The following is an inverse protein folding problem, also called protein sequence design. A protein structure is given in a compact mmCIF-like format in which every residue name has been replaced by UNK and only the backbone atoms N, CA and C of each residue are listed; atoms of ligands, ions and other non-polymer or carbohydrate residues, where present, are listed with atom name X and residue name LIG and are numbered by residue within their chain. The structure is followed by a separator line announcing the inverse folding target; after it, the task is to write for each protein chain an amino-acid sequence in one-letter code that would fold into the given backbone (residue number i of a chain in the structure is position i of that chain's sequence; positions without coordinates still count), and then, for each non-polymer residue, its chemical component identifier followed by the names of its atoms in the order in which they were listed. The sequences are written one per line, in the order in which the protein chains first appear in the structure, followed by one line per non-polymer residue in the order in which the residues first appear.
data_IF_845153722948
#
_entry.id   IF_845153722948
#
_cell.length_a   1.000
_cell.length_b   1.000
_cell.length_c   1.000
_cell.angle_alpha   90.00
_cell.angle_beta   90.00
_cell.angle_gamma   90.00
#
_symmetry.space_group_name_H-M   'P 1'
#
loop_
_entity.id
_entity.type
_entity.pdbx_description
1 polymer ?
#
# COMPACT_ATOMS: atom_id res chain seq x y z
N UNK A 1 -0.51 -33.27 14.46
CA UNK A 1 -0.13 -31.77 14.04
C UNK A 1 0.78 -32.26 12.88
N UNK A 2 0.03 -32.29 11.68
CA UNK A 2 1.38 -32.83 10.72
C UNK A 2 1.50 -31.21 10.23
N UNK A 3 2.55 -31.03 10.03
CA UNK A 3 3.85 -30.95 9.16
C UNK A 3 3.61 -30.49 7.98
N UNK A 4 2.49 -29.77 7.66
CA UNK A 4 2.03 -28.44 6.46
C UNK A 4 2.85 -26.95 7.14
N UNK A 5 4.00 -27.04 7.45
CA UNK A 5 4.42 -25.66 7.30
C UNK A 5 4.68 -24.81 6.28
N UNK A 6 4.01 -23.70 6.33
CA UNK A 6 3.62 -23.03 4.67
C UNK A 6 5.16 -22.60 3.83
N UNK A 7 5.31 -22.53 2.60
CA UNK A 7 6.65 -22.05 1.90
C UNK A 7 7.34 -20.77 2.49
N UNK A 8 8.12 -21.02 2.46
CA UNK A 8 9.40 -19.94 2.95
C UNK A 8 9.60 -19.34 1.57
N UNK A 9 9.63 -17.78 1.46
CA UNK A 9 9.78 -17.28 0.46
C UNK A 9 8.84 -17.07 -1.10
N UNK A 10 7.70 -17.78 -0.70
CA UNK A 10 6.90 -18.19 -2.17
C UNK A 10 6.86 -17.56 -3.28
N UNK A 11 7.35 -16.07 -3.23
CA UNK A 11 7.47 -15.10 -3.97
C UNK A 11 8.56 -14.44 -4.30
N UNK A 12 9.75 -14.16 -5.56
CA UNK A 12 10.89 -13.95 -5.41
C UNK A 12 11.18 -12.04 -4.45
N UNK A 13 9.74 -11.51 -4.38
CA UNK A 13 9.85 -10.44 -3.69
C UNK A 13 10.14 -10.55 -2.28
N UNK A 14 9.51 -11.48 -2.23
CA UNK A 14 9.23 -11.25 -0.77
C UNK A 14 10.77 -11.79 0.26
N UNK A 15 11.93 -11.98 -0.18
CA UNK A 15 13.33 -12.22 0.22
C UNK A 15 13.91 -10.72 0.54
N UNK A 16 13.73 -9.73 -0.37
CA UNK A 16 13.82 -8.15 -0.44
C UNK A 16 13.12 -7.73 0.35
N UNK A 17 11.69 -8.23 0.89
CA UNK A 17 10.82 -7.16 1.98
C UNK A 17 10.49 -7.94 2.80
N UNK A 18 11.26 -8.97 3.11
CA UNK A 18 11.35 -9.93 4.75
C UNK A 18 10.01 -10.43 4.73
N UNK A 19 8.85 -10.93 3.88
CA UNK A 19 8.25 -11.93 3.96
C UNK A 19 8.67 -13.44 3.74
N UNK A 20 8.92 -13.49 5.32
CA UNK A 20 9.31 -14.90 4.88
C UNK A 20 8.15 -16.51 5.08
N UNK A 21 7.17 -16.20 5.73
CA UNK A 21 6.27 -17.32 5.51
C UNK A 21 5.17 -17.53 5.46
N UNK A 22 4.39 -18.49 4.86
CA UNK A 22 3.35 -18.10 4.13
C UNK A 22 2.48 -19.20 5.35
N UNK A 23 0.89 -19.00 5.27
CA UNK A 23 0.29 -19.96 6.03
C UNK A 23 0.02 -21.23 5.87
N UNK A 24 0.23 -21.50 4.21
CA UNK A 24 0.16 -23.03 3.87
C UNK A 24 0.68 -23.44 2.61
N UNK A 25 1.28 -24.31 2.30
CA UNK A 25 1.54 -24.82 1.01
C UNK A 25 0.80 -24.83 -0.02
N UNK A 26 -0.28 -25.17 0.52
CA UNK A 26 -1.55 -24.85 -0.94
C UNK A 26 -0.88 -23.59 -1.95
N UNK A 27 -1.33 -23.62 -2.78
CA UNK A 27 -1.26 -22.67 -4.05
C UNK A 27 -2.28 -22.71 -5.05
N UNK A 28 -2.81 -22.29 -5.59
CA UNK A 28 -3.71 -21.80 -7.09
C UNK A 28 -2.85 -21.90 -8.27
N UNK A 29 -2.70 -22.94 -8.95
CA UNK A 29 -1.83 -22.84 -9.91
C UNK A 29 -2.61 -22.46 -11.25
N UNK A 30 -2.88 -21.13 -10.60
CA UNK A 30 -2.95 -20.29 -11.81
C UNK A 30 -1.99 -18.35 -11.88
N UNK A 31 -1.98 -18.16 -12.97
CA UNK A 31 -1.16 -16.89 -13.22
C UNK A 31 -2.11 -15.91 -12.37
N UNK A 32 -1.67 -15.15 -11.26
CA UNK A 32 -3.03 -13.69 -11.26
C UNK A 32 -1.80 -12.55 -11.42
N UNK A 33 -2.57 -11.72 -12.28
CA UNK A 33 -1.90 -10.41 -12.78
C UNK A 33 -2.88 -9.24 -12.32
N UNK A 34 -2.41 -8.42 -11.68
CA UNK A 34 -2.92 -7.22 -11.22
C UNK A 34 -2.71 -6.24 -12.17
N UNK A 35 -4.08 -5.93 -12.87
CA UNK A 35 -4.93 -5.26 -13.45
C UNK A 35 -5.82 -4.20 -13.20
N UNK A 36 -6.54 -2.97 -13.80
CA UNK A 36 -7.27 -1.81 -14.04
C UNK A 36 -8.92 -2.74 -14.11
N UNK A 37 -8.58 -3.91 -14.70
CA UNK A 37 -9.95 -4.88 -14.93
C UNK A 37 -10.05 -5.83 -13.92
N UNK A 38 -8.90 -6.20 -13.00
CA UNK A 38 -9.22 -7.46 -12.83
C UNK A 38 -8.80 -7.22 -11.15
N UNK A 39 -8.75 -6.17 -10.75
CA UNK A 39 -8.15 -5.75 -9.17
C UNK A 39 -9.05 -4.04 -9.12
N UNK A 40 -10.49 -4.30 -8.51
CA UNK A 40 -11.39 -3.58 -7.50
C UNK A 40 -11.20 -3.19 -6.11
N UNK A 41 -10.83 -1.71 -6.17
CA UNK A 41 -10.86 -1.18 -4.74
C UNK A 41 -11.87 -0.57 -4.46
N UNK A 42 -12.35 -0.49 -3.00
CA UNK A 42 -13.28 0.29 -2.72
C UNK A 42 -13.34 0.95 -1.52
N UNK A 43 -12.71 1.90 -1.24
CA UNK A 43 -12.51 2.54 0.22
C UNK A 43 -13.65 2.68 1.02
N UNK A 44 -13.94 2.32 2.03
CA UNK A 44 -15.27 2.06 2.84
C UNK A 44 -14.91 3.29 3.65
N UNK A 45 -16.39 4.15 4.28
CA UNK A 45 -16.31 4.72 4.80
C UNK A 45 -17.08 4.71 5.84
N UNK A 46 -17.84 5.38 7.03
CA UNK A 46 -18.55 5.26 8.01
C UNK A 46 -19.53 6.53 7.36
N UNK A 47 -20.65 6.13 6.82
CA UNK A 47 -21.30 6.50 6.09
C UNK A 47 -22.87 7.80 7.15
N UNK A 48 -22.86 7.02 8.34
CA UNK A 48 -22.76 8.06 9.59
C UNK A 48 -22.53 9.33 9.33
N UNK A 49 -21.07 10.04 9.08
CA UNK A 49 -20.42 11.05 9.13
C UNK A 49 -20.93 12.18 7.64
N UNK A 50 -22.05 11.38 7.07
CA UNK A 50 -22.69 12.02 5.76
C UNK A 50 -23.73 12.43 6.24
N UNK A 51 -24.09 13.86 6.13
CA UNK A 51 -25.65 14.20 6.43
C UNK A 51 -25.85 15.02 5.08
N UNK A 52 -27.19 15.14 4.75
CA UNK A 52 -28.08 15.80 3.61
C UNK A 52 -27.42 17.00 3.73
N UNK A 53 -27.88 17.72 2.49
CA UNK A 53 -27.79 18.60 1.75
C UNK A 53 -28.52 20.38 3.05
N UNK A 54 -29.06 19.64 3.22
CA UNK A 54 -30.35 20.73 3.75
C UNK A 54 -29.80 20.89 5.51
N UNK A 55 -29.07 20.01 6.25
CA UNK A 55 -28.81 19.81 7.62
C UNK A 55 -27.34 20.93 7.47
N UNK A 56 -27.01 21.67 6.36
CA UNK A 56 -25.92 22.65 6.59
C UNK A 56 -26.46 24.08 5.99
N UNK A 57 -25.91 24.57 7.10
CA UNK A 57 -25.92 26.50 6.18
C UNK A 57 -25.13 26.73 4.81
N UNK A 58 -25.50 27.57 4.70
CA UNK A 58 -24.94 27.90 3.13
C UNK A 58 -24.00 28.33 3.42
N UNK A 59 -22.82 27.37 2.60
CA UNK A 59 -21.42 27.82 2.83
C UNK A 59 -20.41 27.16 3.84
N UNK A 60 -21.23 26.55 4.79
CA UNK A 60 -20.70 25.50 5.76
C UNK A 60 -20.34 24.32 5.55
N UNK A 61 -19.06 23.80 5.55
CA UNK A 61 -18.94 22.14 5.83
C UNK A 61 -18.40 21.79 4.22
N UNK A 62 -18.46 20.46 3.86
CA UNK A 62 -17.35 20.35 2.97
C UNK A 62 -18.45 19.23 2.25
N UNK A 63 -18.24 19.12 0.99
CA UNK A 63 -18.91 18.34 -0.05
C UNK A 63 -17.90 17.10 -0.46
N UNK A 64 -18.28 16.18 -0.14
CA UNK A 64 -17.98 14.92 -0.21
C UNK A 64 -18.06 14.09 -1.56
N UNK A 65 -16.71 14.13 -2.88
CA UNK A 65 -17.03 13.72 -4.30
C UNK A 65 -16.38 12.24 -4.23
N UNK A 66 -17.32 11.41 -4.27
CA UNK A 66 -17.21 9.30 -4.62
C UNK A 66 -16.29 10.39 -6.09
N UNK A 67 -15.03 9.36 -6.13
CA UNK A 67 -13.99 9.13 -7.17
C UNK A 67 -13.75 7.93 -7.52
N UNK A 68 -14.23 8.04 -8.65
CA UNK A 68 -13.68 6.21 -9.63
C UNK A 68 -13.24 6.78 -10.93
N UNK A 69 -11.92 5.98 -10.11
CA UNK A 69 -11.18 5.92 -11.27
C UNK A 69 -10.06 4.64 -11.91
N UNK A 70 -10.00 4.57 -13.00
CA UNK A 70 -8.93 3.01 -13.77
C UNK A 70 -8.14 3.59 -14.82
N UNK A 71 -6.96 2.62 -14.03
CA UNK A 71 -5.85 2.98 -14.79
C UNK A 71 -5.21 4.43 -14.32
N UNK A 72 -5.30 5.25 -13.30
CA UNK A 72 -5.21 6.90 -13.14
C UNK A 72 -4.68 6.41 -11.90
N UNK A 73 -3.60 7.40 -11.71
CA UNK A 73 -2.71 7.93 -10.47
C UNK A 73 -3.68 8.85 -9.84
N UNK A 74 -3.72 8.62 -8.74
CA UNK A 74 -4.63 9.49 -7.55
C UNK A 74 -3.90 11.35 -7.89
N UNK A 75 -3.01 11.64 -7.74
CA UNK A 75 -2.33 12.88 -8.01
C UNK A 75 -2.81 13.07 -9.78
N UNK A 76 -2.76 12.57 -10.91
CA UNK A 76 -3.76 12.51 -11.65
C UNK A 76 -5.21 12.75 -11.51
N UNK A 77 -5.44 12.04 -10.96
CA UNK A 77 -7.26 12.38 -10.79
C UNK A 77 -7.34 13.21 -10.15
N UNK A 78 -6.60 13.97 -8.77
CA UNK A 78 -6.48 15.51 -7.99
C UNK A 78 -6.09 16.75 -9.04
N UNK A 79 -5.70 16.51 -10.02
CA UNK A 79 -5.25 17.48 -11.39
C UNK A 79 -6.46 17.82 -12.24
N UNK A 80 -6.92 16.70 -12.80
CA UNK A 80 -8.15 16.72 -13.36
C UNK A 80 -9.35 17.67 -12.27
N UNK A 81 -9.81 16.95 -11.29
CA UNK A 81 -10.95 17.68 -10.95
C UNK A 81 -10.42 19.25 -10.41
N UNK A 82 -8.84 19.49 -10.12
CA UNK A 82 -8.82 20.80 -9.71
C UNK A 82 -8.98 21.80 -10.71
N UNK A 83 -8.58 21.44 -11.89
CA UNK A 83 -8.64 22.43 -12.95
C UNK A 83 -10.25 22.71 -13.53
N UNK A 84 -10.71 21.28 -13.36
CA UNK A 84 -12.18 21.49 -13.58
C UNK A 84 -12.95 22.32 -12.53
N UNK A 85 -12.68 22.44 -11.55
CA UNK A 85 -13.11 23.50 -10.35
C UNK A 85 -12.56 24.59 -10.47
N UNK A 86 -11.40 24.79 -10.83
CA UNK A 86 -10.43 26.45 -11.03
C UNK A 86 -10.11 26.51 -9.36
N UNK A 87 -9.53 25.46 -8.65
CA UNK A 87 -9.06 25.03 -7.11
C UNK A 87 -7.78 24.70 -7.33
N UNK A 88 -7.18 25.37 -6.03
CA UNK A 88 -5.20 24.58 -6.02
C UNK A 88 -5.51 23.26 -5.68
N UNK A 89 -4.82 22.24 -6.09
CA UNK A 89 -5.04 21.01 -5.63
C UNK A 89 -4.90 21.06 -3.66
N UNK A 90 -4.68 21.65 -3.00
CA UNK A 90 -4.16 21.51 -1.59
C UNK A 90 -5.38 21.74 -0.95
N UNK A 91 -6.52 22.58 -1.86
CA UNK A 91 -8.03 22.24 -1.50
C UNK A 91 -9.09 21.26 -1.29
N UNK A 92 -8.55 19.99 -2.09
CA UNK A 92 -8.74 18.66 -1.94
C UNK A 92 -8.26 17.87 -1.20
N UNK A 93 -9.26 17.87 0.23
CA UNK A 93 -8.79 16.45 0.84
C UNK A 93 -9.05 14.86 0.42
N UNK A 94 -8.29 14.19 0.86
CA UNK A 94 -8.59 12.37 0.81
C UNK A 94 -7.48 12.04 1.92
N UNK A 95 -8.01 10.35 1.97
CA UNK A 95 -7.59 9.92 3.38
C UNK A 95 -6.28 9.03 2.81
N UNK A 96 -5.75 9.15 1.33
CA UNK A 96 -5.12 8.57 1.04
C UNK A 96 -4.76 7.93 -0.66
N UNK A 97 -3.58 8.34 -1.00
CA UNK A 97 -3.36 6.89 -2.50
C UNK A 97 -3.62 5.93 -2.48
N UNK A 98 -4.37 5.76 -3.67
CA UNK A 98 -5.06 4.58 -4.22
C UNK A 98 -4.07 4.25 -5.19
N UNK A 99 -4.09 2.55 -5.52
CA UNK A 99 -3.17 2.24 -6.61
C UNK A 99 -4.08 2.48 -7.83
N UNK A 100 -2.58 2.74 -9.02
CA UNK A 100 -2.78 3.17 -10.22
C UNK A 100 -3.08 1.65 -11.18
N UNK A 101 -2.93 0.64 -10.93
CA UNK A 101 -2.82 -0.73 -11.51
C UNK A 101 -4.16 -1.42 -11.08
N UNK A 102 -5.59 -0.38 -10.91
CA UNK A 102 -6.69 -0.81 -10.39
C UNK A 102 -7.93 0.26 -10.61
N UNK A 103 -9.11 -0.55 -10.43
CA UNK A 103 -10.10 0.70 -10.45
C UNK A 103 -10.24 0.57 -9.14
N UNK A 104 -10.30 1.68 -9.02
CA UNK A 104 -10.71 2.66 -7.30
C UNK A 104 -11.73 3.54 -7.08
N UNK A 105 -12.81 3.21 -6.38
CA UNK A 105 -13.46 3.77 -5.52
C UNK A 105 -13.03 4.63 -4.40
N UNK A 106 -12.87 5.84 -4.29
CA UNK A 106 -12.20 6.91 -3.10
C UNK A 106 -13.12 8.30 -2.48
N UNK A 107 -13.15 8.63 -1.68
CA UNK A 107 -13.51 10.18 -1.63
C UNK A 107 -12.97 11.08 -1.36
N UNK A 108 -12.96 12.53 -2.17
CA UNK A 108 -12.48 13.68 -2.02
C UNK A 108 -13.24 14.79 -1.21
N UNK A 109 -12.74 15.53 -0.79
CA UNK A 109 -13.54 16.19 0.79
C UNK A 109 -13.06 17.90 -0.26
N UNK A 110 -13.89 18.88 -0.34
CA UNK A 110 -14.11 20.09 -0.73
C UNK A 110 -14.52 20.87 -0.37
N UNK A 111 -13.97 21.95 0.51
CA UNK A 111 -14.70 22.81 1.45
C UNK A 111 -16.52 23.46 -0.13
N UNK A 112 -17.37 23.15 0.56
CA UNK A 112 -18.64 23.84 -0.43
C UNK A 112 -18.12 25.22 -0.86
N UNK A 113 -17.77 26.54 0.02
CA UNK A 113 -17.85 27.82 -0.23
C UNK A 113 -16.60 27.78 -1.67
N UNK A 114 -16.05 27.01 -2.21
CA UNK A 114 -14.85 26.98 -3.33
C UNK A 114 -15.23 26.17 -4.53
N UNK A 115 -16.50 25.53 -4.35
CA UNK A 115 -17.30 24.97 -5.44
C UNK A 115 -18.40 25.23 -6.06
N UNK A 116 -18.71 24.98 -6.98
CA UNK A 116 -20.01 24.82 -7.72
C UNK A 116 -20.54 23.54 -7.97
N UNK A 117 -21.41 23.26 -7.18
CA UNK A 117 -21.84 22.16 -6.88
C UNK A 117 -22.66 21.36 -8.33
N UNK A 118 -23.15 22.72 -9.26
CA UNK A 118 -23.88 22.24 -10.63
C UNK A 118 -22.95 21.35 -11.26
N UNK A 119 -21.73 21.69 -10.84
CA UNK A 119 -21.08 21.32 -12.44
C UNK A 119 -20.78 19.21 -11.85
N UNK A 120 -21.30 19.10 -10.74
CA UNK A 120 -21.52 17.31 -10.60
C UNK A 120 -22.67 16.90 -11.54
N UNK A 121 -22.29 15.75 -12.09
CA UNK A 121 -21.38 14.75 -12.36
C UNK A 121 -20.04 15.27 -12.86
N UNK A 122 -18.63 15.46 -12.89
CA UNK A 122 -17.99 15.09 -14.10
C UNK A 122 -17.63 14.07 -14.34
N UNK A 123 -17.54 13.81 -16.13
CA UNK A 123 -17.06 12.35 -16.20
C UNK A 123 -16.05 12.87 -17.37
N UNK A 124 -14.75 12.38 -17.04
CA UNK A 124 -13.42 11.90 -18.03
C UNK A 124 -13.54 10.62 -18.46
N UNK A 125 -12.16 10.04 -19.41
CA UNK A 125 -12.14 9.13 -19.99
C UNK A 125 -11.99 8.39 -19.37
N UNK A 126 -11.11 8.56 -17.64
CA UNK A 126 -10.61 7.41 -16.43
C UNK A 126 -11.05 7.91 -15.29
N UNK A 127 -11.58 8.30 -15.12
CA UNK A 127 -12.20 9.23 -13.89
C UNK A 127 -13.41 9.94 -13.86
N UNK A 128 -14.74 9.19 -12.86
CA UNK A 128 -15.46 10.23 -12.98
C UNK A 128 -15.81 10.89 -11.66
N UNK A 129 -16.27 11.46 -11.54
CA UNK A 129 -16.55 12.49 -9.92
C UNK A 129 -18.15 12.90 -9.82
N UNK A 130 -18.21 12.64 -8.74
CA UNK A 130 -20.14 12.13 -8.50
C UNK A 130 -20.26 13.02 -6.41
N UNK A 131 -21.19 13.65 -6.69
CA UNK A 131 -21.03 14.44 -5.10
C UNK A 131 -22.19 12.60 -4.50
N UNK A 132 -21.12 12.44 -3.45
CA UNK A 132 -22.05 11.10 -2.77
C UNK A 132 -22.35 12.01 -1.13
N UNK A 133 -22.06 13.39 -1.11
CA UNK A 133 -22.95 13.56 0.37
C UNK A 133 -21.92 15.10 0.68
N UNK A 134 -22.15 15.15 2.32
CA UNK A 134 -21.28 16.20 2.68
C UNK A 134 -21.36 16.26 4.21
N UNK A 135 -20.33 16.71 4.74
CA UNK A 135 -20.22 16.41 5.66
C UNK A 135 -19.55 17.84 6.71
N UNK A 136 -19.83 18.19 8.07
CA UNK A 136 -19.00 19.28 8.59
C UNK A 136 -17.84 19.63 8.51
N UNK A 137 -17.23 18.43 8.48
CA UNK A 137 -15.77 18.36 9.03
C UNK A 137 -14.40 17.65 7.99
N UNK A 138 -13.60 18.38 7.81
CA UNK A 138 -12.41 17.28 6.89
C UNK A 138 -12.42 15.89 7.14
N UNK A 139 -12.10 15.37 6.03
CA UNK A 139 -11.61 14.26 6.57
C UNK A 139 -10.61 13.47 7.90
N UNK A 140 -11.45 12.88 8.54
CA UNK A 140 -10.94 11.90 9.58
C UNK A 140 -10.70 10.30 9.70
N UNK A 141 -9.33 10.59 10.43
CA UNK A 141 -8.92 8.68 10.25
C UNK A 141 -10.01 7.86 10.70
N UNK A 142 -10.61 8.60 11.63
CA UNK A 142 -11.71 7.57 12.39
C UNK A 142 -13.10 6.91 11.79
N UNK A 143 -13.18 7.78 10.06
CA UNK A 143 -14.10 7.87 9.25
C UNK A 143 -13.51 7.01 8.46
N UNK A 144 -12.63 6.63 7.93
CA UNK A 144 -12.34 5.24 7.12
C UNK A 144 -11.98 4.18 7.77
N UNK A 145 -13.04 3.38 7.30
CA UNK A 145 -12.83 1.83 7.66
C UNK A 145 -12.05 0.90 6.91
N UNK A 146 -11.47 1.33 6.16
CA UNK A 146 -10.34 0.78 5.05
C UNK A 146 -10.66 0.31 4.06
N UNK A 147 -10.49 -1.21 2.90
CA UNK A 147 -10.99 -0.96 1.54
C UNK A 147 -11.58 -2.43 1.36
N UNK A 148 -12.63 -2.51 0.61
CA UNK A 148 -13.14 -3.39 0.27
C UNK A 148 -12.30 -3.97 -1.43
N UNK A 149 -11.84 -5.09 -1.66
CA UNK A 149 -10.94 -5.61 -2.64
C UNK A 149 -11.98 -6.48 -3.17
N UNK A 150 -12.35 -6.36 -4.60
CA UNK A 150 -13.20 -7.42 -5.32
C UNK A 150 -12.12 -7.25 -6.39
N UNK A 151 -11.73 -8.79 -6.72
CA UNK A 151 -10.50 -9.73 -7.61
C UNK A 151 -11.23 -10.70 -8.56
N UNK A 152 -11.26 -10.27 -9.84
CA UNK A 152 -11.76 -10.84 -10.83
C UNK A 152 -10.49 -11.94 -11.59
N UNK A 153 -11.18 -13.38 -11.33
CA UNK A 153 -9.98 -14.34 -11.80
C UNK A 153 -10.77 -15.03 -12.85
N UNK A 154 -9.95 -15.07 -13.73
CA UNK A 154 -10.51 -15.90 -15.26
C UNK A 154 -9.71 -17.09 -15.82
N UNK A 155 -10.91 -18.20 -15.99
CA UNK A 155 -10.34 -19.13 -16.50
C UNK A 155 -9.63 -20.41 -15.25
N UNK A 156 -10.29 -20.16 -14.41
CA UNK A 156 -10.19 -21.15 -12.90
C UNK A 156 -11.06 -22.24 -13.21
N UNK A 157 -10.36 -23.33 -13.40
CA UNK A 157 -10.91 -24.88 -13.09
C UNK A 157 -11.60 -25.03 -12.07
N UNK A 158 -12.28 -26.64 -11.95
CA UNK A 158 -12.89 -26.82 -10.69
C UNK A 158 -12.28 -27.10 -9.39
N UNK A 159 -11.06 -27.85 -9.66
CA UNK A 159 -10.37 -28.19 -9.24
C UNK A 159 -8.95 -26.47 -8.71
N UNK A 160 -9.15 -25.57 -9.43
CA UNK A 160 -8.36 -24.29 -8.45
C UNK A 160 -9.01 -23.90 -7.79
N UNK A 161 -10.43 -23.71 -8.36
CA UNK A 161 -11.69 -23.25 -7.75
C UNK A 161 -11.92 -23.95 -5.62
N UNK A 162 -11.81 -25.27 -6.01
CA UNK A 162 -11.80 -26.24 -4.66
C UNK A 162 -10.65 -25.78 -4.08
N UNK A 163 -8.98 -25.62 -3.97
CA UNK A 163 -8.01 -25.21 -3.64
C UNK A 163 -7.88 -23.58 -3.47
N UNK A 164 -8.84 -22.90 -3.89
CA UNK A 164 -9.04 -21.92 -3.60
C UNK A 164 -9.77 -21.52 -2.47
N UNK A 165 -10.97 -22.48 -2.78
CA UNK A 165 -11.68 -22.33 -1.31
C UNK A 165 -11.02 -22.75 0.02
N UNK A 166 -10.24 -23.96 -0.15
CA UNK A 166 -9.89 -24.34 0.66
C UNK A 166 -8.27 -23.58 1.76
N UNK A 167 -7.95 -22.73 0.79
CA UNK A 167 -7.05 -21.56 1.07
C UNK A 167 -7.66 -20.15 1.95
N UNK A 168 -9.13 -20.33 1.08
CA UNK A 168 -9.50 -18.63 2.03
C UNK A 168 -9.77 -19.55 3.59
N UNK A 169 -10.56 -20.80 3.39
CA UNK A 169 -11.13 -21.18 5.15
C UNK A 169 -10.25 -21.43 6.05
N UNK A 170 -8.69 -21.58 5.53
CA UNK A 170 -7.40 -21.41 6.42
C UNK A 170 -7.30 -19.95 6.62
N UNK A 171 -7.29 -19.23 5.47
CA UNK A 171 -6.85 -17.88 6.10
C UNK A 171 -8.03 -17.26 7.49
N UNK A 172 -9.81 -17.57 6.50
CA UNK A 172 -10.89 -17.30 7.54
C UNK A 172 -10.31 -17.70 9.19
N UNK A 173 -9.90 -19.09 9.49
CA UNK A 173 -9.74 -19.99 10.61
C UNK A 173 -8.30 -19.49 11.55
N UNK A 174 -7.15 -19.03 10.67
CA UNK A 174 -5.95 -18.38 11.40
C UNK A 174 -5.33 -17.28 10.89
N UNK A 175 -5.63 -16.37 9.56
CA UNK A 175 -5.76 -15.49 10.08
C UNK A 175 -4.11 -15.80 9.01
N UNK A 176 -3.65 -14.21 8.86
CA UNK A 176 -2.42 -13.72 8.04
C UNK A 176 -1.33 -13.15 8.46
N UNK A 177 -0.39 -12.93 9.02
CA UNK A 177 1.21 -12.09 9.39
C UNK A 177 0.58 -11.16 8.78
N UNK A 178 0.78 -9.73 9.68
CA UNK A 178 0.06 -8.51 9.24
C UNK A 178 1.51 -7.56 8.11
N UNK A 179 2.29 -8.60 7.97
CA UNK A 179 3.49 -8.08 6.80
C UNK A 179 2.97 -6.48 6.11
N UNK A 180 4.26 -5.55 6.15
CA UNK A 180 3.89 -4.74 5.34
C UNK A 180 4.32 -5.39 3.34
N UNK A 181 3.30 -5.00 2.74
CA UNK A 181 2.93 -5.77 1.61
C UNK A 181 4.10 -4.93 0.06
N UNK A 182 4.51 -5.86 -0.99
CA UNK A 182 5.57 -5.00 -1.64
C UNK A 182 5.49 -3.64 -2.06
N UNK A 183 3.87 -3.08 -2.82
CA UNK A 183 3.45 -1.64 -2.69
C UNK A 183 4.06 -0.66 -1.07
N UNK A 184 4.48 -1.17 -0.64
CA UNK A 184 5.38 -0.45 0.51
C UNK A 184 6.52 0.23 0.15
N UNK A 185 7.26 -1.14 -0.70
CA UNK A 185 8.75 -1.32 -1.00
C UNK A 185 9.39 -1.17 -2.37
N UNK A 186 7.92 -0.62 -3.12
CA UNK A 186 7.99 -0.27 -4.62
C UNK A 186 8.29 -1.50 -5.57
N UNK A 187 6.83 -1.69 -6.29
CA UNK A 187 6.71 -2.93 -7.14
C UNK A 187 8.35 -2.65 -8.30
N UNK A 188 8.18 -1.68 -8.93
CA UNK A 188 9.29 -0.99 -10.46
C UNK A 188 10.50 -1.45 -9.32
N UNK A 189 11.18 -0.54 -8.38
CA UNK A 189 11.84 -0.83 -7.94
C UNK A 189 11.43 -0.77 -6.59
N UNK A 190 12.26 -1.98 -5.74
CA UNK A 190 12.01 -2.29 -4.35
C UNK A 190 13.17 -1.87 -3.47
N UNK A 191 13.44 -1.21 -3.51
CA UNK A 191 14.09 -0.02 -2.73
C UNK A 191 13.82 0.92 -1.83
N UNK A 192 12.45 1.47 -1.27
CA UNK A 192 11.85 2.27 -0.85
C UNK A 192 12.53 2.10 0.66
N UNK A 193 12.74 0.82 1.30
CA UNK A 193 12.89 0.36 2.83
C UNK A 193 15.10 0.69 2.76
N UNK A 194 15.35 0.37 1.55
CA UNK A 194 16.67 0.71 1.76
C UNK A 194 17.20 2.27 1.41
N UNK A 195 16.07 3.00 1.09
CA UNK A 195 16.52 4.37 0.84
C UNK A 195 16.35 4.89 2.39
N UNK A 196 15.18 4.88 2.92
CA UNK A 196 15.13 4.47 4.29
C UNK A 196 15.89 4.20 5.53
N UNK A 197 16.52 3.02 4.82
CA UNK A 197 18.28 2.70 5.75
C UNK A 197 18.90 3.36 5.79
N UNK A 198 19.17 4.15 4.63
CA UNK A 198 20.60 5.16 4.45
C UNK A 198 20.27 6.33 5.09
N UNK A 199 19.04 7.00 4.94
CA UNK A 199 18.29 7.84 5.71
C UNK A 199 18.71 8.26 7.43
N UNK A 200 18.32 7.02 7.72
CA UNK A 200 18.10 7.09 9.03
C UNK A 200 19.92 6.76 9.52
N UNK A 201 20.60 5.82 8.75
CA UNK A 201 21.96 5.59 9.23
C UNK A 201 22.84 6.56 8.35
N UNK A 202 22.11 8.04 8.49
CA UNK A 202 23.06 8.91 7.58
C UNK A 202 24.00 9.13 7.02
N UNK A 203 23.48 7.94 5.45
CA UNK A 203 24.76 7.98 4.88
C UNK A 203 24.15 7.89 3.54
N UNK A 204 24.55 9.06 3.47
CA UNK A 204 24.13 9.98 1.92
C UNK A 204 24.41 9.27 0.42
N UNK A 205 26.12 8.74 0.57
CA UNK A 205 26.72 8.25 -0.45
C UNK A 205 26.04 7.01 -0.46
N UNK A 206 25.69 5.69 0.42
CA UNK A 206 24.86 4.91 0.09
C UNK A 206 23.07 5.18 -0.53
N UNK A 207 22.65 6.10 0.04
CA UNK A 207 21.10 6.30 -0.55
C UNK A 207 21.51 6.99 -1.85
N UNK A 208 22.89 7.68 -2.61
CA UNK A 208 22.62 8.18 -3.69
C UNK A 208 22.98 7.13 -4.45
N UNK A 209 23.91 6.25 -3.88
CA UNK A 209 23.84 5.09 -5.05
C UNK A 209 22.80 4.21 -5.04
N UNK A 210 21.96 4.07 -4.32
CA UNK A 210 20.65 3.25 -4.12
C UNK A 210 19.65 4.01 -5.26
N UNK A 211 19.40 5.00 -4.86
CA UNK A 211 18.59 5.98 -6.03
C UNK A 211 19.15 6.46 -7.00
N UNK A 212 20.33 6.50 -7.69
CA UNK A 212 20.79 6.86 -9.11
C UNK A 212 21.37 5.24 -9.61
N UNK A 213 21.96 4.86 -9.29
CA UNK A 213 23.15 3.88 -9.78
C UNK A 213 22.37 2.46 -9.98
N UNK A 214 21.42 1.82 -9.20
CA UNK A 214 21.03 0.58 -8.97
C UNK A 214 20.11 0.36 -9.89
N UNK A 215 20.00 -0.64 -10.83
CA UNK A 215 19.27 -0.54 -11.30
C UNK A 215 18.12 -2.05 -11.07
N UNK A 216 17.23 -2.37 -11.13
CA UNK A 216 16.02 -3.25 -10.80
C UNK A 216 15.24 -3.87 -12.05
N UNK A 217 14.80 -5.58 -12.36
CA UNK A 217 14.27 -5.95 -13.62
C UNK A 217 12.85 -5.41 -13.46
N UNK A 218 12.25 -5.19 -13.06
CA UNK A 218 11.15 -4.60 -13.05
C UNK A 218 11.13 -2.87 -13.66
N UNK A 219 12.00 -2.32 -14.03
CA UNK A 219 11.96 -1.18 -14.40
C UNK A 219 11.61 -1.18 -16.11
N UNK A 220 11.32 -0.39 -16.53
CA UNK A 220 11.20 -0.62 -17.67
C UNK A 220 12.56 0.00 -18.78
N UNK A 221 13.27 -0.78 -20.19
CA UNK A 221 14.33 -0.52 -20.59
C UNK A 221 14.77 0.96 -20.63
N UNK A 222 13.67 1.31 -20.97
CA UNK A 222 14.27 3.20 -21.79
C UNK A 222 14.70 4.10 -20.23
N UNK A 223 14.08 3.61 -18.55
CA UNK A 223 14.64 4.15 -17.34
C UNK A 223 15.78 3.31 -17.42
N UNK A 224 16.28 2.32 -17.17
CA UNK A 224 17.41 1.42 -17.59
C UNK A 224 18.39 2.07 -18.61
N UNK A 225 18.29 2.15 -19.33
CA UNK A 225 18.79 3.21 -20.35
C UNK A 225 19.17 4.69 -19.94
N UNK A 226 18.15 5.52 -19.72
CA UNK A 226 18.76 6.83 -18.89
C UNK A 226 19.45 7.09 -17.86
N UNK A 227 19.48 6.12 -16.43
CA UNK A 227 20.24 5.34 -15.69
C UNK A 227 21.79 4.93 -16.27
N UNK A 228 21.92 4.21 -16.52
CA UNK A 228 23.06 3.82 -17.35
C UNK A 228 24.20 5.64 -17.93
N UNK A 229 23.63 5.91 -18.48
CA UNK A 229 23.47 7.31 -18.98
C UNK A 229 23.47 8.50 -18.22
N UNK A 230 22.86 8.23 -17.49
CA UNK A 230 23.07 9.54 -16.19
C UNK A 230 22.02 10.46 -16.42
N UNK A 231 21.53 10.11 -17.18
CA UNK A 231 20.37 11.22 -17.71
C UNK A 231 18.98 11.06 -17.01
N UNK A 232 18.76 11.99 -15.86
CA UNK A 232 18.08 11.54 -14.98
C UNK A 232 16.89 12.97 -14.81
N UNK A 233 16.80 13.73 -16.18
CA UNK A 233 15.94 14.99 -16.24
C UNK A 233 14.80 14.27 -16.53
N UNK A 234 14.27 13.47 -16.83
CA UNK A 234 12.96 12.69 -16.54
C UNK A 234 12.46 11.46 -15.30
N UNK A 235 13.36 11.77 -14.72
CA UNK A 235 13.02 11.25 -13.65
C UNK A 235 12.55 12.16 -11.68
N UNK A 236 11.58 12.22 -11.50
CA UNK A 236 10.86 13.35 -10.30
C UNK A 236 11.85 13.59 -9.24
N UNK A 237 12.29 12.48 -8.45
CA UNK A 237 13.22 12.22 -7.19
C UNK A 237 14.16 12.09 -7.80
N UNK A 238 15.25 11.31 -8.40
CA UNK A 238 16.52 11.14 -8.64
C UNK A 238 17.02 13.05 -9.78
N UNK A 239 16.45 13.28 -10.67
CA UNK A 239 16.83 14.75 -11.15
C UNK A 239 16.46 16.15 -9.90
N UNK A 240 15.57 16.02 -9.50
CA UNK A 240 15.47 16.64 -7.75
C UNK A 240 17.28 16.79 -7.38
N UNK A 241 17.62 15.55 -6.89
CA UNK A 241 19.03 15.22 -5.93
C UNK A 241 19.97 15.64 -6.56
N UNK A 242 19.98 15.14 -8.02
CA UNK A 242 20.92 15.51 -9.18
C UNK A 242 20.71 17.42 -8.68
N UNK A 243 20.14 18.28 -9.46
CA UNK A 243 19.98 19.53 -9.65
C UNK A 243 20.55 20.28 -8.79
N UNK A 244 19.87 19.57 -7.52
CA UNK A 244 20.62 20.28 -6.22
C UNK A 244 22.05 19.96 -6.40
N UNK A 245 22.91 18.72 -6.33
CA UNK A 245 23.91 18.73 -5.86
C UNK A 245 24.08 17.95 -4.90
N UNK A 246 25.72 17.66 -4.41
CA UNK A 246 25.90 16.23 -3.73
C UNK A 246 26.06 16.67 -2.67
N UNK A 247 25.61 17.53 -2.00
CA UNK A 247 26.26 18.36 -0.91
C UNK A 247 25.56 18.53 0.50
N UNK A 248 24.27 17.54 0.49
CA UNK A 248 23.20 17.63 1.45
C UNK A 248 22.13 18.19 0.89
N UNK A 249 21.87 18.99 0.33
CA UNK A 249 21.18 19.92 -0.16
C UNK A 249 20.36 19.06 -1.56
N UNK A 250 20.74 18.27 -1.97
CA UNK A 250 20.00 16.77 -2.82
C UNK A 250 19.26 15.84 -2.16
N UNK A 251 19.51 15.42 -1.11
CA UNK A 251 19.18 14.41 0.07
C UNK A 251 17.66 15.15 0.58
N UNK A 252 18.14 17.22 1.24
CA UNK A 252 17.09 17.49 2.03
C UNK A 252 16.01 17.70 0.78
N UNK A 253 16.31 17.76 -0.49
CA UNK A 253 15.19 18.35 -1.46
C UNK A 253 14.19 16.76 -1.77
N UNK A 254 15.01 15.90 -1.97
CA UNK A 254 14.15 14.45 -1.79
C UNK A 254 13.71 14.18 -0.67
N UNK A 255 13.83 14.24 0.57
CA UNK A 255 12.92 13.97 1.88
C UNK A 255 11.98 14.97 1.83
N UNK A 256 11.87 16.43 1.43
CA UNK A 256 10.89 17.27 1.46
C UNK A 256 10.05 16.37 0.26
N UNK A 257 9.94 15.80 -0.66
CA UNK A 257 9.36 15.39 -1.75
C UNK A 257 8.65 13.95 -1.22
N UNK A 258 9.62 13.35 -0.78
CA UNK A 258 8.87 11.96 -0.32
C UNK A 258 8.36 12.06 0.95
N UNK A 259 8.26 12.90 2.15
CA UNK A 259 7.75 13.20 3.45
C UNK A 259 8.99 11.94 4.08
N UNK A 260 7.92 11.32 5.49
CA UNK A 260 8.74 10.24 6.17
C UNK A 260 8.32 9.12 5.12
N UNK A 261 7.53 8.97 3.97
CA UNK A 261 7.54 7.73 3.25
C UNK A 261 8.68 6.64 3.17
N UNK A 262 9.80 7.05 3.15
CA UNK A 262 10.81 6.34 2.91
C UNK A 262 10.99 5.58 4.80
N UNK A 263 11.74 6.59 5.55
CA UNK A 263 11.84 6.20 6.76
C UNK A 263 10.81 4.85 7.40
N UNK A 264 9.53 5.43 6.90
CA UNK A 264 8.27 4.43 7.45
C UNK A 264 8.33 3.08 6.86
N UNK A 265 8.84 3.01 5.38
CA UNK A 265 9.43 1.65 4.80
C UNK A 265 10.26 0.96 5.56
N UNK A 266 11.12 1.75 6.05
CA UNK A 266 12.23 0.72 6.12
C UNK A 266 12.00 -0.05 7.83
N UNK A 267 10.76 1.18 8.31
CA UNK A 267 10.19 0.19 10.12
C UNK A 267 9.54 -0.80 9.15
N UNK A 268 8.57 -0.50 8.44
CA UNK A 268 7.86 -2.04 7.62
C UNK A 268 8.90 -3.58 7.79
N UNK A 269 10.12 -2.98 6.83
CA UNK A 269 10.75 -3.57 6.52
C UNK A 269 11.18 -4.50 8.07
N UNK A 270 11.61 -3.39 9.30
CA UNK A 270 12.20 -4.33 10.06
C UNK A 270 10.88 -4.96 10.83
N UNK A 271 9.69 -4.56 11.13
CA UNK A 271 8.55 -5.16 11.36
C UNK A 271 8.03 -6.51 10.86
N UNK A 272 8.47 -6.66 9.13
CA UNK A 272 8.05 -7.98 8.71
C UNK A 272 9.23 -9.06 9.51
N UNK A 273 10.65 -8.39 9.68
CA UNK A 273 11.80 -9.09 9.64
C UNK A 273 11.23 -9.95 11.66
N UNK A 274 10.31 -8.77 12.67
CA UNK A 274 10.42 -9.34 13.84
C UNK A 274 8.67 -10.04 13.34
N UNK A 275 7.78 -9.93 12.50
CA UNK A 275 7.00 -11.36 12.66
C UNK A 275 7.70 -12.71 12.18
N UNK A 276 8.45 -12.94 11.58
CA UNK A 276 9.56 -14.06 10.61
C UNK A 276 9.98 -14.39 12.72
N UNK A 277 10.91 -13.70 12.93
CA UNK A 277 11.39 -14.59 14.37
C UNK A 277 10.41 -14.84 15.35
N UNK A 278 8.97 -14.07 15.08
CA UNK A 278 7.66 -14.58 16.39
C UNK A 278 7.22 -15.65 15.84
N UNK A 279 7.12 -16.04 14.22
CA UNK A 279 6.66 -17.51 13.68
C UNK A 279 7.62 -18.62 14.18
N UNK A 280 9.25 -18.25 13.69
CA UNK A 280 10.26 -18.96 14.19
C UNK A 280 10.26 -19.16 15.66
N UNK A 281 9.94 -18.59 16.79
CA UNK A 281 10.45 -18.96 17.66
C UNK A 281 8.92 -19.80 18.85
N UNK A 282 7.85 -18.97 18.19
CA UNK A 282 6.53 -19.44 18.91
C UNK A 282 5.60 -19.44 17.85
N UNK A 283 5.32 -19.83 16.74
CA UNK A 283 4.44 -19.86 15.48
C UNK A 283 4.11 -19.14 15.72
N UNK A 284 2.65 -19.34 14.23
CA UNK A 284 1.47 -18.35 14.31
C UNK A 284 0.67 -17.84 14.93
N UNK A 285 0.39 -19.05 16.21
CA UNK A 285 -0.59 -18.07 17.20
C UNK A 285 -0.26 -16.88 18.39
N UNK A 286 1.19 -16.94 17.80
CA UNK A 286 1.29 -15.84 18.86
C UNK A 286 1.04 -14.60 18.50
N UNK A 287 1.22 -14.21 17.20
CA UNK A 287 0.83 -13.26 16.32
C UNK A 287 -0.72 -12.26 16.30
N UNK A 288 -1.22 -13.10 17.08
CA UNK A 288 -2.67 -12.66 17.63
C UNK A 288 -2.94 -11.89 18.43
N UNK A 289 -2.19 -10.31 18.50
CA UNK A 289 -1.92 -9.39 19.20
C UNK A 289 -1.26 -8.48 18.47
N UNK A 290 -1.35 -7.28 18.98
CA UNK A 290 -0.34 -5.72 18.36
C UNK A 290 0.93 -6.14 19.17
N UNK A 291 2.08 -5.70 18.15
CA UNK A 291 3.22 -5.32 18.64
C UNK A 291 3.66 -3.87 18.17
N UNK A 292 4.43 -3.67 19.37
CA UNK A 292 5.56 -2.04 18.46
C UNK A 292 6.02 -2.12 17.56
N UNK A 293 5.98 -1.04 16.45
CA UNK A 293 6.86 -0.93 15.68
C UNK A 293 8.18 -0.34 16.42
N UNK A 294 9.41 -0.78 15.41
CA UNK A 294 10.51 -0.54 15.79
C UNK A 294 11.72 1.04 17.05
N UNK A 295 10.57 2.07 16.31
CA UNK A 295 10.48 3.05 17.30
C UNK A 295 10.04 3.27 18.39
N UNK A 296 9.89 2.65 18.76
CA UNK A 296 9.41 2.44 20.11
C UNK A 296 10.49 1.90 21.39
N UNK A 297 10.34 2.24 23.04
CA UNK A 297 11.31 1.89 23.63
C UNK A 297 11.15 0.57 24.29
N UNK A 298 9.95 0.32 24.08
CA UNK A 298 9.70 -1.44 24.54
C UNK A 298 9.89 -2.30 23.81
N UNK A 299 10.50 -1.42 22.32
CA UNK A 299 11.01 -2.49 20.71
C UNK A 299 12.15 -2.63 21.13
N UNK A 300 12.58 -2.01 22.12
CA UNK A 300 14.32 -2.38 22.08
C UNK A 300 14.55 -3.71 22.23
N UNK A 301 14.41 -4.41 22.88
CA UNK A 301 14.78 -5.74 23.57
C UNK A 301 14.05 -6.67 22.48
N UNK A 302 12.87 -6.51 21.88
CA UNK A 302 11.99 -7.70 21.03
C UNK A 302 13.00 -7.40 19.98
N UNK A 303 13.46 -6.71 19.01
CA UNK A 303 14.11 -6.19 18.39
C UNK A 303 15.76 -6.14 17.93
N UNK A 304 16.26 -7.10 19.61
CA UNK A 304 17.89 -6.45 19.90
C UNK A 304 18.93 -7.27 18.65
N UNK A 305 18.43 -8.62 18.13
CA UNK A 305 18.92 -9.18 17.09
C UNK A 305 18.98 -8.85 15.83
N UNK A 306 18.01 -7.97 15.54
CA UNK A 306 17.07 -7.91 14.31
C UNK A 306 17.78 -6.51 13.81
N UNK A 307 18.22 -5.25 14.95
CA UNK A 307 19.10 -4.09 15.75
C UNK A 307 20.47 -4.35 14.84
N UNK A 308 20.82 -5.47 15.67
CA UNK A 308 22.73 -5.57 15.75
C UNK A 308 22.68 -6.25 14.23
N UNK A 309 21.97 -7.22 13.60
CA UNK A 309 22.08 -8.10 12.24
C UNK A 309 21.98 -6.62 10.91
N UNK A 310 20.82 -5.42 11.48
CA UNK A 310 20.93 -3.69 10.31
C UNK A 310 21.91 -3.50 10.86
N UNK A 311 22.68 -3.73 11.95
CA UNK A 311 23.93 -2.70 12.35
C UNK A 311 23.25 -1.44 12.95
N UNK A 312 21.92 -1.07 13.63
CA UNK A 312 21.74 0.38 14.02
C UNK A 312 21.89 0.27 15.42
N UNK A 313 22.38 1.82 15.83
CA UNK A 313 22.08 2.21 16.78
C UNK A 313 21.16 2.50 17.49
N UNK A 314 21.41 2.57 18.83
CA UNK A 314 19.91 2.93 19.69
C UNK A 314 19.28 4.25 19.15
N UNK A 315 20.35 5.28 18.88
CA UNK A 315 19.77 6.65 18.09
C UNK A 315 19.16 6.68 17.26
N UNK A 316 20.04 5.85 16.18
CA UNK A 316 19.13 5.26 14.63
C UNK A 316 17.61 4.90 15.16
N UNK A 317 17.63 4.09 16.34
CA UNK A 317 16.31 3.24 16.50
C UNK A 317 15.17 4.33 16.75
N UNK A 318 15.47 5.07 17.78
CA UNK A 318 14.48 6.25 18.29
C UNK A 318 14.28 7.42 16.74
N UNK A 319 15.08 7.35 16.07
CA UNK A 319 14.70 8.46 14.74
C UNK A 319 13.43 7.46 14.30
N UNK A 320 12.71 6.19 14.29
CA UNK A 320 11.85 5.41 12.95
C UNK A 320 10.80 5.51 14.17
N UNK A 321 9.19 5.25 13.42
CA UNK A 321 8.06 5.78 13.64
C UNK A 321 7.79 4.65 15.37
N UNK A 322 7.20 4.80 16.65
CA UNK A 322 6.55 4.45 17.34
C UNK A 322 5.29 4.23 17.41
N UNK A 323 4.18 3.46 17.15
CA UNK A 323 2.71 2.90 17.33
C UNK A 323 2.65 1.36 17.57
N UNK A 324 1.81 0.89 17.64
CA UNK A 324 1.26 -0.29 18.06
C UNK A 324 0.53 -0.86 16.39
N UNK A 325 0.94 -2.03 16.19
CA UNK A 325 0.16 -2.81 15.04
C UNK A 325 -0.03 -4.04 15.08
N UNK A 326 -1.31 -4.44 14.65
CA UNK A 326 -1.74 -6.30 14.72
C UNK A 326 -0.53 -7.23 13.62
N UNK A 327 -0.09 -7.86 14.59
CA UNK A 327 0.69 -8.64 14.12
C UNK A 327 0.11 -10.18 12.86
N UNK A 328 -1.37 -10.15 13.02
CA UNK A 328 -2.00 -10.86 12.55
C UNK A 328 -3.08 -10.45 12.26
N UNK A 329 -3.88 -10.34 10.66
CA UNK A 329 -5.48 -10.08 10.56
C UNK A 329 -6.00 -11.38 9.77
N UNK A 330 -7.49 -11.54 9.85
CA UNK A 330 -8.32 -11.92 8.93
C UNK A 330 -8.89 -10.96 7.76
N UNK A 331 -9.32 -11.09 7.07
CA UNK A 331 -9.82 -10.80 5.59
C UNK A 331 -11.45 -10.66 6.47
N UNK A 332 -12.24 -9.81 6.18
CA UNK A 332 -13.66 -9.37 7.07
C UNK A 332 -14.45 -9.47 5.17
N UNK A 333 -16.07 -9.99 6.10
CA UNK A 333 -16.89 -10.35 4.90
C UNK A 333 -16.23 -11.01 3.58
N UNK A 334 -15.20 -12.14 3.67
CA UNK A 334 -14.37 -12.93 2.58
C UNK A 334 -15.70 -13.99 1.83
N UNK A 335 -15.84 -13.76 0.34
CA UNK A 335 -16.73 -14.08 -0.33
C UNK A 335 -16.11 -14.44 -1.90
N UNK A 336 -16.43 -15.72 -2.42
CA UNK A 336 -15.69 -16.36 -3.51
C UNK A 336 -17.29 -16.64 -4.46
N UNK A 337 -17.58 -16.28 -5.29
CA UNK A 337 -18.95 -16.66 -6.32
C UNK A 337 -18.05 -17.08 -8.14
N UNK A 338 -18.27 -18.22 -8.33
CA UNK A 338 -17.85 -18.20 -9.93
C UNK A 338 -19.23 -18.52 -10.99
N UNK A 339 -18.94 -17.53 -11.90
CA UNK A 339 -19.80 -17.85 -12.65
C UNK A 339 -18.92 -18.11 -14.23
N UNK A 340 -19.95 -19.23 -15.19
CA UNK A 340 -18.90 -19.57 -16.39
C UNK A 340 -17.49 -19.96 -15.95
N UNK A 341 -16.70 -18.59 -16.58
CA UNK A 341 -15.07 -18.77 -16.76
C UNK A 341 -14.29 -17.83 -15.95
N UNK A 342 -15.65 -16.94 -15.27
CA UNK A 342 -14.78 -15.84 -13.89
C UNK A 342 -15.34 -16.19 -12.64
N UNK A 343 -13.99 -16.00 -12.11
CA UNK A 343 -14.51 -16.22 -10.43
C UNK A 343 -14.04 -14.84 -9.82
N UNK A 344 -14.85 -14.59 -8.69
CA UNK A 344 -15.19 -13.07 -8.12
C UNK A 344 -15.19 -13.65 -7.01
N UNK A 345 -13.87 -13.20 -6.41
CA UNK A 345 -13.19 -12.90 -4.77
C UNK A 345 -13.58 -11.85 -4.52
N UNK A 346 -14.48 -11.58 -3.30
CA UNK A 346 -14.91 -10.21 -2.45
C UNK A 346 -13.98 -10.59 -1.08
N UNK A 347 -13.19 -9.11 -0.58
CA UNK A 347 -13.23 -9.32 1.11
C UNK A 347 -12.98 -7.86 1.24
N UNK A 348 -13.05 -7.37 2.47
CA UNK A 348 -12.99 -6.26 3.40
C UNK A 348 -11.28 -6.32 4.16
N UNK A 349 -10.19 -5.12 4.14
CA UNK A 349 -9.13 -5.49 5.19
C UNK A 349 -9.27 -3.79 5.80
N UNK A 350 -9.07 -3.81 6.64
CA UNK A 350 -8.54 -2.78 7.89
C UNK A 350 -7.72 -1.34 7.48
N UNK A 351 -7.19 0.02 7.99
CA UNK A 351 -6.61 0.48 7.38
C UNK A 351 -5.06 -0.27 7.84
N UNK A 352 -4.59 0.52 6.65
CA UNK A 352 -2.57 -0.33 6.74
C UNK A 352 -2.50 -1.55 6.36
N UNK A 353 -3.05 -2.61 6.21
CA UNK A 353 -2.95 -3.90 6.03
C UNK A 353 -3.33 -3.82 4.36
N UNK A 354 -2.80 -5.13 3.73
CA UNK A 354 -2.33 -5.15 2.24
C UNK A 354 -2.90 -6.03 1.50
N UNK A 355 -4.41 -6.39 0.02
CA UNK A 355 -4.55 -7.15 -0.42
C UNK A 355 -3.32 -7.85 -0.80
N UNK A 356 -2.34 -7.51 -1.09
CA UNK A 356 -1.26 -7.96 -1.66
C UNK A 356 -0.50 -9.45 -0.99
N UNK A 357 -0.99 -9.52 0.46
CA UNK A 357 -0.77 -10.38 1.69
C UNK A 357 -1.82 -11.57 1.19
N UNK A 358 -2.71 -11.05 1.13
CA UNK A 358 -4.22 -12.27 0.50
C UNK A 358 -3.74 -12.65 -1.00
N UNK A 359 -3.54 -11.85 -1.71
CA UNK A 359 -3.33 -12.54 -2.85
C UNK A 359 -2.01 -13.30 -3.58
N UNK A 360 -1.10 -13.47 -2.29
CA UNK A 360 0.52 -14.04 -2.51
C UNK A 360 0.08 -15.24 -1.29
N UNK A 361 -0.94 -15.48 -0.67
CA UNK A 361 -1.09 -16.79 0.14
C UNK A 361 -2.28 -17.69 -1.29
N UNK A 362 -2.53 -17.20 -2.31
CA UNK A 362 -3.50 -17.67 -3.04
C UNK A 362 -2.44 -18.39 -3.95
N UNK A 363 -1.82 -17.36 -4.65
CA UNK A 363 -1.19 -17.65 -5.95
C UNK A 363 0.54 -17.81 -5.68
N UNK A 364 0.93 -17.44 -4.32
CA UNK A 364 2.14 -17.63 -4.08
C UNK A 364 3.30 -17.04 -5.38
N UNK A 365 4.00 -17.92 -6.24
CA UNK A 365 5.23 -17.44 -7.17
C UNK A 365 4.24 -16.95 -8.47
N UNK A 366 3.14 -17.45 -8.48
CA UNK A 366 2.10 -16.84 -9.69
C UNK A 366 1.47 -15.66 -9.54
N UNK A 367 1.66 -14.85 -8.30
CA UNK A 367 1.13 -13.65 -8.25
C UNK A 367 2.16 -12.49 -9.53
N UNK A 368 1.27 -11.77 -10.43
CA UNK A 368 2.27 -11.21 -10.99
C UNK A 368 2.28 -9.29 -10.56
N UNK A 369 3.24 -9.19 -10.43
CA UNK A 369 3.06 -7.61 -9.62
C UNK A 369 3.76 -6.80 -11.08
N UNK A 370 2.93 -5.78 -11.10
CA UNK A 370 3.30 -5.06 -12.48
C UNK A 370 3.49 -3.20 -12.19
#
# INVERSE_FOLDING_TARGET
MDSDTGRIYPHPLDYVSGLKYSLTSLSVNHEYRITPSSFIVREVIDEGYLVKRVDLHDREGYIVVRVVKRGLDTFEALRILSRKLDIPVENIYFHGLKDKNATTTSYFYIKRLLVDEKIFPIQGDKVVFEIAGYTRFKPRREIFKGNEFEVLIQGLDERQQEVMKGILELISRHGLPAYYGYQRFGVKRYNTHLLGKYVVKRREDCFSRILLDTMYPGEDLEAIVKRIRRDFTSFYYEGRYVRAGYNGLGLKNVLRALNEIIIDAYAGYLYNLLLNKIIEEKGFVDLDKEYPMPGCIESIELYSDIFSEEGLTLEEVRGLPCYYRNGLFKPLNTRMSCAGDVCRLVFMLEPGLYATIVLRELFKEKLVLN
#
